data_IF_493948965340
#
_entry.id   IF_493948965340
#
_cell.length_a   1.000
_cell.length_b   1.000
_cell.length_c   1.000
_cell.angle_alpha   90.00
_cell.angle_beta   90.00
_cell.angle_gamma   90.00
#
_symmetry.space_group_name_H-M   'P 1'
#
loop_
_entity.id
_entity.type
_entity.pdbx_description
1 polymer ?
#
# COMPACT_ATOMS: atom_id res chain seq x y z
N UNK A 1 21.38 14.69 0.15
CA UNK A 1 20.92 13.39 -0.25
C UNK A 1 21.06 12.40 1.05
N UNK A 2 22.16 12.26 1.60
CA UNK A 2 22.34 11.64 2.69
C UNK A 2 21.51 11.27 4.00
N UNK A 3 21.33 12.56 4.72
CA UNK A 3 19.77 12.64 5.48
C UNK A 3 18.83 12.36 5.15
N UNK A 4 18.20 12.16 3.46
CA UNK A 4 16.77 11.39 2.77
C UNK A 4 16.89 10.31 3.18
N UNK A 5 18.36 9.23 2.84
CA UNK A 5 18.54 8.33 2.58
C UNK A 5 18.13 7.60 3.83
N UNK A 6 18.75 8.32 4.87
CA UNK A 6 18.72 7.78 6.64
C UNK A 6 17.41 7.89 6.90
N UNK A 7 16.58 8.70 6.54
CA UNK A 7 15.76 8.98 7.26
C UNK A 7 14.60 7.86 6.63
N UNK A 8 14.44 8.00 5.24
CA UNK A 8 13.80 6.79 4.29
C UNK A 8 14.08 5.31 5.28
N UNK A 9 15.63 5.01 5.52
CA UNK A 9 15.92 3.77 6.24
C UNK A 9 15.40 3.82 7.95
N UNK A 10 15.46 4.65 8.19
CA UNK A 10 14.92 4.68 9.93
C UNK A 10 13.14 4.44 9.97
N UNK A 11 12.41 5.32 8.87
CA UNK A 11 11.35 4.53 8.75
C UNK A 11 11.06 3.56 7.63
N UNK A 12 11.44 2.87 7.09
CA UNK A 12 11.46 1.30 7.00
C UNK A 12 11.79 0.51 7.90
N UNK A 13 12.65 0.88 8.90
CA UNK A 13 12.94 -0.01 10.00
C UNK A 13 12.11 0.10 10.99
N UNK A 14 10.91 1.29 10.88
CA UNK A 14 9.57 0.93 12.40
C UNK A 14 8.88 0.54 11.73
N UNK A 15 8.87 0.48 10.06
CA UNK A 15 7.78 -0.25 9.36
C UNK A 15 8.19 -1.85 9.30
N UNK A 16 8.98 -2.27 9.17
CA UNK A 16 9.49 -3.54 9.11
C UNK A 16 9.65 -3.99 10.77
N UNK A 17 10.23 -3.59 12.02
CA UNK A 17 9.97 -4.05 13.33
C UNK A 17 8.97 -4.30 13.59
N UNK A 18 8.34 -3.15 13.24
CA UNK A 18 6.19 -2.98 13.96
C UNK A 18 5.72 -4.40 13.60
N UNK A 19 5.15 -5.05 13.84
CA UNK A 19 4.81 -6.49 13.76
C UNK A 19 3.08 -6.08 13.44
N UNK A 20 2.31 -4.84 13.14
CA UNK A 20 1.45 -4.29 12.49
C UNK A 20 1.49 -4.23 11.31
N UNK A 21 2.18 -4.43 10.89
CA UNK A 21 2.83 -3.60 8.95
C UNK A 21 2.61 -5.45 8.60
N UNK A 22 3.29 -6.29 9.64
CA UNK A 22 3.24 -7.49 8.93
C UNK A 22 1.98 -8.32 8.90
N UNK A 23 1.38 -7.76 10.13
CA UNK A 23 -0.44 -8.32 10.00
C UNK A 23 -1.26 -7.72 8.86
N UNK A 24 -0.95 -6.68 8.94
CA UNK A 24 -1.43 -6.16 7.26
C UNK A 24 -1.61 -6.65 6.30
N UNK A 25 -0.10 -6.22 5.83
CA UNK A 25 -0.08 -7.23 4.54
C UNK A 25 -0.34 -8.71 4.48
N UNK A 26 0.13 -9.97 5.62
CA UNK A 26 -0.36 -10.98 5.63
C UNK A 26 -2.32 -11.07 5.28
N UNK A 27 -2.88 -10.39 6.24
CA UNK A 27 -4.06 -10.61 6.05
C UNK A 27 -4.82 -9.82 4.63
N UNK A 28 -4.18 -8.75 4.38
CA UNK A 28 -4.77 -8.35 2.80
C UNK A 28 -4.21 -9.42 1.32
N UNK A 29 -2.94 -9.90 1.93
CA UNK A 29 -2.80 -10.53 0.89
C UNK A 29 -3.41 -12.19 0.55
N UNK A 30 -3.74 -12.72 1.97
CA UNK A 30 -4.76 -14.05 2.13
C UNK A 30 -5.96 -13.07 1.44
N UNK A 31 -6.93 -12.25 2.14
CA UNK A 31 -7.84 -11.80 1.32
C UNK A 31 -7.66 -11.94 -0.29
N UNK A 32 -6.59 -11.32 -0.64
CA UNK A 32 -6.44 -10.99 -2.12
C UNK A 32 -6.44 -13.01 -3.02
N UNK A 33 -5.89 -13.88 -2.03
CA UNK A 33 -5.56 -15.18 -2.40
C UNK A 33 -6.90 -16.02 -2.38
N UNK A 34 -7.84 -15.72 -0.77
CA UNK A 34 -9.19 -16.27 -1.33
C UNK A 34 -10.06 -16.09 -2.48
N UNK A 35 -10.13 -14.75 -3.00
CA UNK A 35 -10.45 -14.69 -4.35
C UNK A 35 -10.48 -14.62 -5.24
N UNK A 36 -8.66 -14.97 -5.65
CA UNK A 36 -7.72 -15.74 -6.40
C UNK A 36 -8.42 -17.11 -6.12
N UNK A 37 -8.35 -17.90 -5.37
CA UNK A 37 -9.13 -19.02 -5.31
C UNK A 37 -10.73 -19.44 -5.73
N UNK A 38 -11.00 -18.74 -5.41
CA UNK A 38 -12.70 -18.49 -5.97
C UNK A 38 -12.70 -18.02 -7.61
N UNK A 39 -12.22 -17.19 -8.02
CA UNK A 39 -11.91 -16.95 -9.45
C UNK A 39 -11.65 -18.61 -10.10
N UNK A 40 -10.67 -18.94 -9.58
CA UNK A 40 -10.10 -20.52 -10.12
C UNK A 40 -11.12 -21.35 -10.31
N UNK A 41 -11.88 -21.45 -8.49
CA UNK A 41 -12.86 -22.44 -9.02
C UNK A 41 -13.94 -22.22 -9.68
N UNK A 42 -14.71 -21.33 -9.64
CA UNK A 42 -15.43 -20.29 -10.82
C UNK A 42 -15.10 -20.53 -12.41
N UNK A 43 -14.22 -20.83 -12.74
CA UNK A 43 -13.41 -20.91 -14.10
C UNK A 43 -13.70 -22.39 -14.22
N UNK A 44 -13.45 -23.18 -13.46
CA UNK A 44 -13.21 -24.88 -13.12
C UNK A 44 -14.31 -25.32 -13.36
N UNK A 45 -15.58 -24.88 -13.18
CA UNK A 45 -16.85 -25.59 -12.45
C UNK A 45 -17.52 -24.87 -14.10
N UNK A 46 -17.03 -24.13 -14.89
CA UNK A 46 -18.24 -23.29 -15.65
C UNK A 46 -17.65 -23.45 -17.63
N UNK A 47 -16.01 -24.19 -17.07
CA UNK A 47 -14.74 -24.59 -18.35
C UNK A 47 -14.63 -23.38 -18.73
N UNK A 48 -14.61 -22.64 -18.19
CA UNK A 48 -13.91 -21.07 -18.89
C UNK A 48 -12.38 -21.35 -18.49
N UNK A 49 -11.98 -20.56 -19.80
CA UNK A 49 -10.53 -19.80 -18.65
C UNK A 49 -10.58 -19.06 -17.76
N UNK A 50 -9.43 -18.85 -17.07
CA UNK A 50 -9.42 -18.31 -16.11
C UNK A 50 -9.03 -16.97 -15.99
N UNK A 51 -10.02 -15.99 -15.77
CA UNK A 51 -9.66 -14.69 -15.90
C UNK A 51 -8.96 -14.02 -14.93
N UNK A 52 -7.88 -13.01 -14.73
CA UNK A 52 -7.44 -12.45 -14.28
C UNK A 52 -7.47 -11.10 -13.39
N UNK A 53 -8.37 -10.74 -14.42
CA UNK A 53 -9.67 -9.24 -14.12
C UNK A 53 -10.25 -9.39 -13.01
N UNK A 54 -10.98 -10.40 -12.33
CA UNK A 54 -11.69 -10.06 -11.19
C UNK A 54 -10.27 -9.90 -10.22
N UNK A 55 -9.20 -10.42 -10.11
CA UNK A 55 -7.94 -10.28 -9.32
C UNK A 55 -7.30 -9.08 -9.02
N UNK A 56 -7.21 -8.34 -10.57
CA UNK A 56 -6.64 -7.18 -10.17
C UNK A 56 -7.47 -6.05 -9.78
N UNK A 57 -8.95 -6.61 -9.65
CA UNK A 57 -9.89 -5.09 -9.17
C UNK A 57 -10.04 -5.59 -7.31
N UNK A 58 -9.78 -6.89 -7.07
CA UNK A 58 -9.48 -7.18 -5.61
C UNK A 58 -8.09 -6.30 -5.03
N UNK A 59 -7.14 -6.41 -6.10
CA UNK A 59 -5.57 -6.17 -5.75
C UNK A 59 -5.88 -4.96 -5.62
N UNK A 60 -6.61 -3.65 -6.68
CA UNK A 60 -6.83 -2.11 -6.17
C UNK A 60 -7.64 -1.89 -5.34
N UNK A 61 -8.71 -2.84 -4.42
CA UNK A 61 -9.47 -2.77 -3.30
C UNK A 61 -8.38 -2.52 -2.07
N UNK A 62 -7.86 -3.59 -2.03
CA UNK A 62 -6.27 -3.89 -1.27
C UNK A 62 -5.40 -2.62 -0.99
N UNK A 63 -5.33 -2.03 -2.49
CA UNK A 63 -4.50 -0.95 -2.00
C UNK A 63 -5.26 0.73 -1.83
N UNK A 64 -6.38 0.60 -1.93
CA UNK A 64 -7.45 1.71 -1.30
C UNK A 64 -7.72 1.26 0.23
N UNK A 65 -7.50 0.41 0.84
CA UNK A 65 -7.34 -0.16 2.58
C UNK A 65 -5.63 0.28 2.79
N UNK A 66 -5.23 -0.28 2.42
CA UNK A 66 -4.12 -0.65 2.36
C UNK A 66 -3.50 1.59 2.34
N UNK A 67 -3.39 1.98 1.98
CA UNK A 67 -2.98 3.13 1.41
C UNK A 67 -4.16 4.39 3.19
N UNK A 68 -5.28 3.86 3.26
CA UNK A 68 -6.16 4.97 4.58
C UNK A 68 -5.15 3.82 5.58
N UNK A 69 -4.56 2.80 5.75
CA UNK A 69 -4.00 2.21 7.07
C UNK A 69 -2.77 2.79 7.36
N UNK A 70 -1.82 2.49 6.04
CA UNK A 70 -0.28 3.00 6.24
C UNK A 70 -0.34 4.44 6.57
N UNK A 71 -1.16 5.24 5.90
CA UNK A 71 -1.23 7.09 6.21
C UNK A 71 -1.68 7.76 6.99
N UNK A 72 -2.54 6.89 7.67
CA UNK A 72 -2.80 7.22 8.99
C UNK A 72 -1.43 7.70 10.29
N UNK A 73 -0.61 6.79 10.16
CA UNK A 73 0.12 6.80 10.93
C UNK A 73 1.44 7.60 10.70
N UNK A 74 1.72 8.01 9.30
CA UNK A 74 3.01 8.81 9.08
C UNK A 74 3.23 10.32 9.51
N UNK A 75 2.51 11.16 10.11
CA UNK A 75 2.41 12.74 10.64
C UNK A 75 1.37 12.25 11.42
N UNK A 76 0.63 12.06 11.78
CA UNK A 76 -0.73 12.00 12.94
C UNK A 76 0.13 10.94 14.15
N UNK A 77 0.64 10.34 13.84
CA UNK A 77 1.24 9.50 15.06
C UNK A 77 2.60 10.14 15.90
N UNK A 78 3.24 11.20 15.14
CA UNK A 78 4.27 11.63 15.37
C UNK A 78 3.75 13.29 15.72
N UNK A 79 2.92 13.87 15.80
CA UNK A 79 2.47 14.63 16.13
C UNK A 79 1.55 14.47 17.36
N UNK A 80 0.83 13.48 17.30
CA UNK A 80 0.45 12.70 18.70
C UNK A 80 1.19 12.70 20.01
N UNK A 81 2.71 11.77 19.49
CA UNK A 81 3.58 11.67 20.56
C UNK A 81 4.54 12.47 21.15
N UNK A 82 3.81 14.51 20.19
CA UNK A 82 4.53 14.94 20.26
C UNK A 82 6.20 15.12 20.03
N UNK A 83 6.67 14.33 19.16
CA UNK A 83 7.82 13.74 18.54
C UNK A 83 8.36 15.00 17.51
N UNK A 84 6.96 15.54 16.64
CA UNK A 84 7.28 16.26 15.38
C UNK A 84 7.92 17.85 15.66
N UNK A 85 8.24 18.11 17.36
CA UNK A 85 8.49 19.58 17.38
C UNK A 85 10.01 19.30 17.63
N UNK A 86 10.53 18.08 18.51
CA UNK A 86 11.87 17.49 18.25
C UNK A 86 12.12 17.59 16.84
N UNK A 87 11.95 17.19 15.51
CA UNK A 87 12.10 16.32 14.81
C UNK A 87 12.14 18.04 13.46
N UNK A 88 11.07 19.16 14.14
CA UNK A 88 11.34 20.49 13.18
C UNK A 88 12.39 21.42 13.62
N UNK A 89 12.49 20.80 15.21
CA UNK A 89 13.67 21.39 15.78
C UNK A 89 15.46 21.08 15.43
N UNK A 90 15.59 20.03 14.44
CA UNK A 90 16.70 18.88 14.49
C UNK A 90 16.72 19.93 12.79
N UNK A 91 17.87 20.35 12.22
CA UNK A 91 18.30 20.90 11.21
C UNK A 91 18.41 20.45 9.59
N UNK A 92 16.95 19.62 9.50
CA UNK A 92 16.08 18.77 8.49
C UNK A 92 15.27 19.58 8.24
N UNK A 93 15.72 19.52 6.80
CA UNK A 93 14.12 20.34 6.00
C UNK A 93 12.67 19.73 5.59
N UNK A 94 11.89 20.30 5.79
CA UNK A 94 10.59 19.69 6.12
C UNK A 94 10.02 19.04 4.80
N UNK A 95 10.73 19.12 3.23
CA UNK A 95 10.48 18.96 2.07
C UNK A 95 11.42 17.29 2.14
N UNK A 96 12.66 16.99 2.50
CA UNK A 96 13.20 15.71 2.73
C UNK A 96 12.28 15.24 3.80
N UNK A 97 12.00 16.04 4.86
CA UNK A 97 11.06 14.78 5.68
C UNK A 97 9.47 14.48 5.31
N UNK A 98 9.00 14.93 4.48
CA UNK A 98 7.65 14.55 4.11
C UNK A 98 8.19 13.91 2.66
N UNK A 99 9.37 13.67 1.75
CA UNK A 99 9.58 12.31 0.47
C UNK A 99 9.92 11.69 1.57
N UNK A 100 10.64 11.47 2.29
CA UNK A 100 11.39 10.69 3.20
C UNK A 100 10.09 9.65 3.85
N UNK A 101 9.19 10.07 4.33
CA UNK A 101 7.58 9.52 4.31
C UNK A 101 7.06 8.61 3.17
N UNK A 102 6.97 9.82 2.09
CA UNK A 102 6.33 8.75 0.93
C UNK A 102 7.15 7.96 0.29
N UNK A 103 8.60 7.77 0.24
CA UNK A 103 9.43 7.28 -0.50
C UNK A 103 9.06 5.99 0.65
N UNK A 104 9.22 5.57 2.37
CA UNK A 104 9.27 4.75 2.86
C UNK A 104 7.26 3.59 2.57
N UNK A 105 6.52 4.79 2.54
CA UNK A 105 5.07 4.29 2.07
C UNK A 105 5.10 3.29 0.61
N UNK A 106 5.95 3.90 -0.53
CA UNK A 106 5.53 3.42 -1.63
C UNK A 106 6.80 2.30 -1.26
N UNK A 107 7.67 2.24 -0.82
CA UNK A 107 8.38 1.14 -0.80
C UNK A 107 7.63 -0.32 -0.13
N UNK A 108 6.86 0.53 0.84
CA UNK A 108 5.56 -0.83 1.63
C UNK A 108 4.97 -1.28 0.40
N UNK A 109 4.15 -0.39 -0.24
CA UNK A 109 3.38 -0.59 -1.11
C UNK A 109 3.84 -1.69 -2.79
N UNK A 110 5.51 -1.27 -2.57
CA UNK A 110 5.92 -2.00 -3.62
C UNK A 110 5.99 -3.36 -3.43
N UNK A 111 6.47 -3.64 -1.85
CA UNK A 111 6.36 -5.05 -1.27
C UNK A 111 5.35 -6.12 -1.12
N UNK A 112 4.03 -5.08 -1.06
CA UNK A 112 2.87 -5.33 -0.95
C UNK A 112 2.45 -6.10 -2.09
N UNK A 113 2.79 -5.39 -3.06
CA UNK A 113 2.65 -5.57 -5.01
C UNK A 113 3.37 -7.27 -5.65
N UNK A 114 4.65 -7.34 -4.89
CA UNK A 114 5.95 -7.96 -4.93
C UNK A 114 4.74 -9.63 -4.85
N UNK A 115 4.15 -9.25 -3.74
CA UNK A 115 3.69 -10.49 -2.95
C UNK A 115 2.71 -11.09 -3.96
N UNK A 116 1.96 -10.08 -4.24
CA UNK A 116 0.41 -10.43 -5.14
C UNK A 116 1.31 -10.73 -6.57
N UNK A 117 2.16 -10.64 -7.15
CA UNK A 117 2.81 -11.41 -7.96
C UNK A 117 3.11 -12.91 -8.03
N UNK A 118 3.22 -13.45 -7.02
CA UNK A 118 2.78 -14.80 -7.14
C UNK A 118 1.47 -16.10 -7.36
N UNK A 119 0.54 -14.68 -7.37
CA UNK A 119 -0.96 -15.41 -7.58
C UNK A 119 -0.32 -15.51 -9.46
N UNK A 120 0.18 -14.29 -10.38
CA UNK A 120 0.74 -14.33 -11.59
C UNK A 120 1.45 -15.73 -12.28
N UNK A 121 2.45 -15.90 -11.60
CA UNK A 121 3.43 -16.93 -11.24
C UNK A 121 2.15 -18.21 -11.75
N UNK A 122 1.08 -18.49 -10.85
CA UNK A 122 0.56 -19.44 -10.89
C UNK A 122 -0.35 -19.87 -12.02
N UNK A 123 -1.39 -18.64 -12.00
CA UNK A 123 -2.04 -18.68 -13.32
C UNK A 123 -1.45 -19.18 -14.80
N UNK A 124 -0.54 -18.54 -15.14
CA UNK A 124 0.42 -18.69 -15.96
C UNK A 124 0.53 -20.35 -16.33
N UNK A 125 0.43 -20.70 -15.57
CA UNK A 125 0.71 -22.13 -15.42
C UNK A 125 -0.36 -23.47 -16.13
N UNK A 126 -1.54 -22.39 -15.32
CA UNK A 126 -3.03 -22.86 -16.09
C UNK A 126 -3.55 -22.61 -17.22
N UNK A 127 -2.92 -21.68 -18.06
CA UNK A 127 -3.45 -20.90 -19.04
C UNK A 127 -2.55 -19.93 -19.97
N UNK A 128 -3.25 -19.71 -21.26
CA UNK A 128 -2.34 -18.48 -21.95
C UNK A 128 -3.22 -17.09 -21.19
N UNK A 129 -2.32 -16.00 -20.78
CA UNK A 129 -2.50 -14.92 -19.55
C UNK A 129 -2.08 -13.79 -20.86
N UNK A 130 -2.78 -13.18 -20.65
CA UNK A 130 -2.08 -11.77 -21.41
C UNK A 130 -1.07 -11.62 -20.80
N UNK A 131 -0.05 -11.21 -20.76
CA UNK A 131 1.36 -10.68 -19.73
C UNK A 131 1.17 -8.91 -19.69
N UNK A 132 0.60 -8.38 -20.98
CA UNK A 132 0.56 -6.92 -21.45
C UNK A 132 -0.84 -6.31 -20.34
N UNK A 133 -1.61 -7.06 -20.95
CA UNK A 133 -3.22 -6.41 -19.96
C UNK A 133 -2.68 -6.66 -18.38
N UNK A 134 -1.56 -7.33 -17.75
CA UNK A 134 -1.27 -7.64 -16.58
C UNK A 134 -0.78 -6.69 -16.26
N UNK A 135 0.70 -6.72 -16.96
CA UNK A 135 2.27 -5.36 -16.34
C UNK A 135 1.48 -4.31 -16.71
N UNK A 136 0.04 -3.42 -17.29
CA UNK A 136 -0.58 -2.70 -17.40
C UNK A 136 -1.25 -2.55 -16.46
N UNK A 137 -1.93 -3.37 -15.57
CA UNK A 137 -2.63 -3.52 -14.28
C UNK A 137 -2.15 -2.98 -13.27
N UNK A 138 -1.12 -3.70 -13.24
CA UNK A 138 -0.12 -3.86 -12.27
C UNK A 138 0.39 -2.27 -11.83
N UNK A 139 0.81 -1.42 -13.24
CA UNK A 139 1.81 -0.51 -13.13
C UNK A 139 0.14 0.97 -13.22
N UNK A 140 -1.01 0.41 -13.01
CA UNK A 140 -1.96 1.08 -12.67
C UNK A 140 -2.52 1.09 -11.28
N UNK A 141 -2.10 0.21 -10.72
CA UNK A 141 -2.37 -0.01 -9.77
C UNK A 141 -1.35 0.82 -8.86
N UNK A 142 -0.14 0.47 -8.97
CA UNK A 142 1.18 1.48 -8.52
C UNK A 142 0.68 2.82 -8.89
N UNK A 143 0.60 3.33 -10.10
CA UNK A 143 0.21 4.85 -9.43
C UNK A 143 -1.11 5.21 -9.19
N UNK A 144 -2.50 3.84 -8.71
CA UNK A 144 -2.82 4.65 -8.32
C UNK A 144 -3.26 4.74 -6.75
N UNK A 145 -2.03 3.63 -6.45
CA UNK A 145 -1.13 3.92 -5.14
C UNK A 145 -0.45 5.00 -4.91
N UNK A 146 0.01 5.91 -5.60
CA UNK A 146 1.18 7.26 -5.45
C UNK A 146 0.25 8.31 -5.44
N UNK A 147 -0.76 8.00 -5.62
CA UNK A 147 -2.11 9.35 -5.53
C UNK A 147 -2.54 9.13 -4.28
N UNK A 148 -3.29 8.04 -4.21
CA UNK A 148 -4.16 8.11 -2.54
C UNK A 148 -2.93 7.66 -1.59
N UNK A 149 -1.77 7.32 -1.28
CA UNK A 149 -0.48 7.70 -0.47
C UNK A 149 0.33 9.26 -0.52
N UNK A 150 0.21 10.26 -1.29
CA UNK A 150 0.08 11.19 -0.99
C UNK A 150 -1.19 11.99 -0.68
N UNK A 151 -2.82 11.84 -1.45
CA UNK A 151 -3.63 12.38 -0.67
C UNK A 151 -3.18 11.76 0.81
N UNK A 152 -3.37 10.57 1.15
CA UNK A 152 -3.67 10.09 2.43
C UNK A 152 -2.66 10.79 3.93
N UNK A 153 -1.29 10.96 2.80
CA UNK A 153 -0.26 11.82 3.85
C UNK A 153 -0.50 13.26 4.01
N UNK A 154 -1.33 13.99 2.70
CA UNK A 154 -1.40 15.31 2.82
C UNK A 154 -2.43 15.18 4.04
N UNK A 155 -3.80 14.29 3.87
CA UNK A 155 -4.99 14.76 5.47
C UNK A 155 -4.51 14.12 6.81
N UNK A 156 -2.95 13.29 6.89
CA UNK A 156 -2.21 13.17 7.67
C UNK A 156 -1.88 14.07 8.32
N UNK A 157 -1.40 15.31 7.64
CA UNK A 157 -0.74 16.56 7.88
C UNK A 157 -1.87 17.46 8.62
N UNK A 158 -2.80 17.29 8.16
CA UNK A 158 -3.78 17.98 8.67
C UNK A 158 -4.47 17.68 10.71
N UNK A 159 -4.35 16.11 10.50
CA UNK A 159 -4.96 15.45 11.53
C UNK A 159 -4.46 15.65 12.52
N UNK A 160 -4.97 16.01 13.77
CA UNK A 160 -4.22 15.91 14.80
C UNK A 160 -4.06 14.25 16.13
N UNK A 161 -5.20 13.00 14.98
CA UNK A 161 -6.10 12.31 15.32
C UNK A 161 -5.86 11.24 14.48
N UNK A 162 -4.53 9.85 14.73
CA UNK A 162 -4.38 8.98 13.60
C UNK A 162 -5.99 8.22 13.45
N UNK A 163 -6.96 8.10 14.31
CA UNK A 163 -8.26 7.40 13.56
C UNK A 163 -8.69 8.18 12.65
N UNK A 164 -8.93 9.60 13.14
CA UNK A 164 -9.62 10.92 12.06
C UNK A 164 -8.78 10.64 11.09
N UNK A 165 -7.73 10.70 10.66
CA UNK A 165 -6.66 10.83 9.50
C UNK A 165 -7.33 9.14 8.57
N UNK A 166 -7.19 7.89 9.63
CA UNK A 166 -7.43 7.18 7.90
C UNK A 166 -8.91 7.26 7.84
N UNK A 167 -10.01 7.36 8.58
CA UNK A 167 -11.47 7.72 8.48
C UNK A 167 -11.80 8.44 7.24
N UNK A 168 -10.73 10.06 7.42
CA UNK A 168 -11.11 10.93 6.24
C UNK A 168 -9.91 10.33 4.46
N UNK A 169 -9.26 9.33 5.04
CA UNK A 169 -8.25 9.17 3.92
C UNK A 169 -9.43 7.86 3.30
N UNK A 170 -9.99 6.82 3.67
CA UNK A 170 -10.58 5.49 3.77
C UNK A 170 -11.87 6.34 2.66
N UNK A 171 -12.54 7.53 3.28
CA UNK A 171 -13.55 8.11 2.50
C UNK A 171 -13.17 8.64 1.38
N UNK A 172 -12.34 9.34 1.20
CA UNK A 172 -11.69 9.74 0.04
C UNK A 172 -10.92 8.77 -1.03
N UNK A 173 -10.56 7.72 -0.25
CA UNK A 173 -9.97 6.90 -1.09
C UNK A 173 -10.85 6.01 -1.90
N UNK A 174 -12.53 5.59 -1.20
CA UNK A 174 -13.46 5.13 -1.82
C UNK A 174 -13.94 5.59 -2.72
N UNK A 175 -14.18 6.87 -2.61
CA UNK A 175 -15.18 7.93 -3.71
C UNK A 175 -14.32 7.80 -5.28
#
# INVERSE_FOLDING_TARGET
MRTFLALTRRELGVYFVSPMAYIIMTALVFISGLVFLGSIGFAASNQFPVDYSPTLFWIMVVVVVTSALVTMRLIAEEKNRGTLEIILTAPVSDASFVLAKFAAAMVLLGYLLILTVGYLVIITRYGPVDLGAVVCGYLGVFLLGAVLYSIGLFISSLCSSQITAGVITFCVAVV
#
